data_IF_837931039089
#
_entry.id   IF_837931039089
#
_cell.length_a   1.000
_cell.length_b   1.000
_cell.length_c   1.000
_cell.angle_alpha   90.00
_cell.angle_beta   90.00
_cell.angle_gamma   90.00
#
_symmetry.space_group_name_H-M   'P 1'
#
loop_
_entity.id
_entity.type
_entity.pdbx_description
1 polymer ?
#
# COMPACT_ATOMS: atom_id res chain seq x y z
N UNK A 1 -48.35 -13.29 -27.56
CA UNK A 1 -46.98 -12.83 -26.49
C UNK A 1 -47.30 -13.15 -25.56
N UNK A 2 -46.90 -14.75 -24.58
CA UNK A 2 -47.23 -14.27 -23.19
C UNK A 2 -46.71 -13.67 -21.97
N UNK A 3 -46.97 -12.65 -21.52
CA UNK A 3 -46.71 -11.51 -20.54
C UNK A 3 -45.70 -12.40 -19.72
N UNK A 4 -44.19 -12.31 -19.63
CA UNK A 4 -43.63 -12.87 -18.54
C UNK A 4 -43.60 -11.95 -17.54
N UNK A 5 -44.08 -12.26 -16.07
CA UNK A 5 -43.81 -11.54 -15.31
C UNK A 5 -42.16 -10.02 -15.12
N UNK A 6 -42.49 -9.22 -15.34
CA UNK A 6 -40.92 -8.79 -14.78
C UNK A 6 -40.46 -8.77 -13.63
N UNK A 7 -39.19 -8.73 -13.11
CA UNK A 7 -38.85 -8.77 -11.99
C UNK A 7 -38.38 -7.32 -11.21
N UNK A 8 -38.79 -7.42 -10.55
CA UNK A 8 -38.54 -6.29 -9.45
C UNK A 8 -37.47 -5.80 -9.36
N UNK A 9 -37.37 -4.20 -10.12
CA UNK A 9 -36.41 -3.65 -10.58
C UNK A 9 -35.48 -2.89 -9.06
N UNK A 10 -36.21 -2.72 -7.96
CA UNK A 10 -35.73 -2.52 -7.09
C UNK A 10 -34.84 -3.22 -5.90
N UNK A 11 -34.92 -5.02 -6.65
CA UNK A 11 -34.45 -5.97 -5.84
C UNK A 11 -33.24 -6.43 -6.83
N UNK A 12 -31.82 -5.79 -6.18
CA UNK A 12 -30.39 -6.78 -6.97
C UNK A 12 -30.13 -7.89 -6.14
N UNK A 13 -30.40 -9.22 -6.48
CA UNK A 13 -29.90 -10.26 -6.34
C UNK A 13 -28.33 -10.63 -6.78
N UNK A 14 -27.41 -10.58 -5.92
CA UNK A 14 -25.95 -10.70 -6.13
C UNK A 14 -25.92 -12.14 -6.21
N UNK A 15 -25.56 -13.25 -7.56
CA UNK A 15 -25.45 -14.24 -7.73
C UNK A 15 -24.54 -14.94 -6.58
N UNK A 16 -23.79 -16.04 -6.00
CA UNK A 16 -22.91 -16.04 -4.93
C UNK A 16 -21.82 -16.12 -5.37
N UNK A 17 -22.22 -16.78 -7.13
CA UNK A 17 -20.68 -17.11 -7.16
C UNK A 17 -19.76 -15.61 -7.47
N UNK A 18 -20.76 -14.61 -8.25
CA UNK A 18 -19.68 -13.48 -8.40
C UNK A 18 -19.80 -12.47 -7.02
N UNK A 19 -20.40 -12.79 -5.52
CA UNK A 19 -19.66 -12.27 -4.62
C UNK A 19 -18.39 -12.48 -4.19
N UNK A 20 -17.37 -13.91 -4.92
CA UNK A 20 -16.42 -14.58 -4.49
C UNK A 20 -15.35 -13.50 -5.66
N UNK A 21 -15.83 -12.50 -6.40
CA UNK A 21 -14.92 -11.56 -7.35
C UNK A 21 -15.24 -9.90 -6.91
N UNK A 22 -16.18 -10.05 -5.78
CA UNK A 22 -16.36 -8.39 -5.53
C UNK A 22 -15.28 -8.40 -4.54
N UNK A 23 -15.29 -6.88 -4.45
CA UNK A 23 -14.06 -6.38 -3.50
C UNK A 23 -14.85 -6.06 -2.43
N UNK A 24 -14.75 -6.55 -0.62
CA UNK A 24 -15.10 -5.79 0.17
C UNK A 24 -15.20 -4.16 0.28
N UNK A 25 -16.95 -3.71 0.69
CA UNK A 25 -17.12 -2.19 0.62
C UNK A 25 -17.90 -2.13 2.14
N UNK A 26 -17.48 -0.83 2.50
CA UNK A 26 -18.41 -0.42 3.88
C UNK A 26 -19.44 -0.42 3.82
N UNK A 27 -20.15 -1.50 5.11
CA UNK A 27 -21.33 -1.39 4.77
C UNK A 27 -21.99 -2.51 4.34
N UNK A 28 -21.31 -3.28 3.13
CA UNK A 28 -21.41 -4.81 2.22
C UNK A 28 -21.19 -6.16 2.95
N UNK A 29 -21.75 -6.64 2.50
CA UNK A 29 -21.60 -8.39 2.92
C UNK A 29 -19.65 -8.52 2.79
N UNK A 30 -19.45 -8.82 3.58
CA UNK A 30 -17.87 -9.54 3.80
C UNK A 30 -17.44 -9.90 2.64
N UNK A 31 -16.65 -9.75 2.38
CA UNK A 31 -15.89 -10.26 1.03
C UNK A 31 -14.92 -11.74 2.02
N UNK A 32 -14.36 -12.72 0.91
CA UNK A 32 -13.66 -14.05 1.67
C UNK A 32 -12.46 -13.35 2.50
N UNK A 33 -12.39 -14.24 3.58
CA UNK A 33 -11.54 -14.08 4.56
C UNK A 33 -9.99 -13.65 3.60
N UNK A 34 -9.54 -12.65 4.29
CA UNK A 34 -8.11 -12.54 3.64
C UNK A 34 -7.17 -13.22 4.53
N UNK A 35 -6.14 -14.03 3.33
CA UNK A 35 -5.34 -15.35 4.07
C UNK A 35 -3.84 -14.64 4.06
N UNK A 36 -2.79 -14.35 5.42
CA UNK A 36 -1.58 -13.28 5.63
C UNK A 36 -0.78 -15.00 4.75
N UNK A 37 0.42 -15.05 4.27
CA UNK A 37 1.65 -15.73 3.92
C UNK A 37 1.92 -16.04 4.87
N UNK A 38 2.56 -16.40 6.00
CA UNK A 38 3.42 -16.29 7.03
C UNK A 38 5.20 -17.21 6.61
N UNK A 39 5.01 -17.15 5.15
CA UNK A 39 6.56 -17.40 4.74
C UNK A 39 7.17 -16.23 3.78
N UNK A 40 6.25 -15.07 3.49
CA UNK A 40 6.56 -14.32 2.89
C UNK A 40 7.50 -12.94 3.09
N UNK A 41 7.71 -13.00 4.93
CA UNK A 41 8.59 -12.15 5.35
C UNK A 41 10.19 -12.38 5.25
N UNK A 42 10.09 -14.29 5.16
CA UNK A 42 11.38 -14.83 5.15
C UNK A 42 12.20 -14.51 3.71
N UNK A 43 11.01 -14.31 2.59
CA UNK A 43 11.37 -14.78 1.17
C UNK A 43 11.58 -12.31 0.61
N UNK A 44 11.17 -12.04 1.26
CA UNK A 44 11.09 -10.73 1.08
C UNK A 44 12.36 -9.96 1.67
N UNK A 45 12.73 -10.55 3.09
CA UNK A 45 13.80 -10.13 3.23
C UNK A 45 15.40 -10.67 2.53
N UNK A 46 14.74 -12.07 2.17
CA UNK A 46 16.13 -12.76 1.35
C UNK A 46 16.48 -11.78 -0.05
N UNK A 47 15.29 -11.19 -0.61
CA UNK A 47 15.35 -10.77 -1.77
C UNK A 47 15.76 -9.25 -1.25
N UNK A 48 15.04 -8.65 -0.29
CA UNK A 48 16.21 -7.85 0.29
C UNK A 48 17.69 -7.65 0.35
N UNK A 49 18.23 -8.28 0.96
CA UNK A 49 19.26 -8.76 0.75
C UNK A 49 20.25 -9.29 -0.11
N UNK A 50 19.65 -10.26 -1.23
CA UNK A 50 20.44 -10.02 -2.08
C UNK A 50 20.17 -8.94 -2.86
N UNK A 51 19.37 -8.11 -3.17
CA UNK A 51 19.32 -6.80 -3.66
C UNK A 51 20.75 -5.60 -3.22
N UNK A 52 20.69 -5.76 -1.67
CA UNK A 52 21.89 -5.15 -0.99
C UNK A 52 23.17 -5.75 -0.96
N UNK A 53 23.47 -7.14 -1.63
CA UNK A 53 25.02 -7.63 -1.64
C UNK A 53 25.05 -7.38 -3.11
N UNK A 54 24.46 -7.07 -3.87
CA UNK A 54 24.50 -6.99 -5.39
C UNK A 54 24.90 -5.75 -5.68
N UNK A 55 24.14 -4.49 -4.74
CA UNK A 55 25.03 -3.15 -4.61
C UNK A 55 24.12 -2.73 -3.38
N UNK A 56 25.03 -2.08 -2.53
CA UNK A 56 24.57 -1.52 -1.55
C UNK A 56 23.53 -0.24 -1.68
N UNK A 57 21.95 -0.03 -1.03
CA UNK A 57 21.61 1.33 -1.12
C UNK A 57 22.46 2.43 -1.24
N UNK A 58 22.99 3.10 -0.30
CA UNK A 58 23.98 3.53 -0.37
C UNK A 58 24.84 4.04 -1.84
N UNK A 59 25.13 3.17 -2.17
CA UNK A 59 26.16 3.24 -3.75
C UNK A 59 25.11 3.28 -5.04
N UNK A 60 24.00 3.61 -5.07
CA UNK A 60 23.30 2.92 -5.87
C UNK A 60 22.76 4.84 -6.27
N UNK A 61 23.11 5.18 -7.49
CA UNK A 61 23.00 6.74 -8.59
C UNK A 61 21.66 6.63 -8.39
N UNK A 62 21.11 7.68 -8.16
CA UNK A 62 19.81 8.35 -8.35
C UNK A 62 18.58 8.07 -7.78
N UNK A 63 19.45 7.39 -6.20
CA UNK A 63 18.27 7.33 -4.32
C UNK A 63 18.53 8.76 -4.17
N UNK A 64 18.10 9.26 -4.11
CA UNK A 64 18.37 10.41 -2.66
C UNK A 64 18.81 10.31 -1.42
N UNK A 65 19.39 11.10 -0.75
CA UNK A 65 20.12 10.72 0.63
C UNK A 65 18.98 10.27 1.82
N UNK A 66 17.75 11.06 1.41
CA UNK A 66 16.71 10.77 2.55
C UNK A 66 16.25 9.44 2.70
N UNK A 67 15.82 9.21 1.16
CA UNK A 67 15.39 7.49 1.22
C UNK A 67 16.64 6.85 1.27
N UNK A 68 17.56 6.81 0.85
CA UNK A 68 19.04 5.87 1.05
C UNK A 68 19.21 5.60 2.81
N UNK A 69 19.26 7.09 3.14
CA UNK A 69 19.40 6.97 4.85
C UNK A 69 18.07 5.74 5.63
N UNK A 70 16.94 5.86 5.16
CA UNK A 70 15.26 5.42 5.60
C UNK A 70 15.65 3.47 5.46
N UNK A 71 16.20 3.62 4.21
CA UNK A 71 16.31 2.46 3.83
C UNK A 71 17.16 1.31 4.13
N UNK A 72 18.42 1.99 4.91
CA UNK A 72 19.70 1.55 5.61
C UNK A 72 19.58 0.90 7.21
N UNK A 73 18.24 2.01 7.65
CA UNK A 73 17.82 2.05 8.61
C UNK A 73 16.49 0.80 8.56
N UNK A 74 15.82 0.42 7.55
CA UNK A 74 15.06 -0.64 7.69
C UNK A 74 15.81 -1.54 7.51
N UNK A 75 16.81 -1.65 6.44
CA UNK A 75 17.98 -2.99 6.34
C UNK A 75 18.62 -3.35 7.76
N UNK A 76 18.71 -2.27 8.48
CA UNK A 76 19.18 -2.52 9.58
C UNK A 76 18.59 -3.25 10.86
N UNK A 77 17.15 -3.29 10.32
CA UNK A 77 15.97 -3.72 11.56
C UNK A 77 14.68 -2.84 12.16
N UNK A 78 15.14 -1.60 11.77
CA UNK A 78 14.29 -0.25 11.95
C UNK A 78 13.01 -0.79 11.75
N UNK A 79 11.94 -0.52 12.23
CA UNK A 79 10.73 -0.37 11.74
C UNK A 79 10.24 1.08 11.09
N UNK A 80 11.23 1.14 10.18
CA UNK A 80 10.80 2.44 9.38
C UNK A 80 10.05 2.47 7.84
N UNK A 81 8.48 2.78 8.12
CA UNK A 81 7.82 2.14 7.01
C UNK A 81 8.33 3.11 5.60
N UNK A 82 9.09 4.50 5.21
CA UNK A 82 10.10 4.81 4.28
C UNK A 82 10.72 4.02 3.50
N UNK A 83 11.71 3.18 4.49
CA UNK A 83 13.09 2.89 4.42
C UNK A 83 12.50 1.16 3.49
N UNK A 84 11.05 0.64 4.19
CA UNK A 84 10.60 -0.80 3.39
C UNK A 84 10.14 -0.04 2.34
N UNK A 85 8.91 1.57 2.13
CA UNK A 85 8.78 1.54 0.82
C UNK A 85 9.85 1.50 -0.37
N UNK A 86 11.41 2.05 0.45
CA UNK A 86 12.29 2.13 -0.76
C UNK A 86 13.01 0.72 -1.11
N UNK A 87 13.01 -0.30 -0.38
CA UNK A 87 13.26 -1.60 -0.67
C UNK A 87 12.31 -1.80 -1.46
N UNK A 88 11.43 -1.93 -1.17
CA UNK A 88 10.00 -2.29 -2.33
C UNK A 88 10.30 -1.73 -3.85
N UNK A 89 10.52 -0.63 -3.51
CA UNK A 89 10.37 0.42 -4.99
C UNK A 89 12.00 -0.29 -6.47
N UNK A 90 12.68 -0.42 -5.12
CA UNK A 90 13.95 -1.16 -5.37
C UNK A 90 14.30 -2.20 -6.44
N UNK A 91 13.37 -3.24 -5.28
CA UNK A 91 12.79 -4.59 -5.86
C UNK A 91 11.86 -4.63 -7.36
N UNK A 92 10.81 -3.78 -6.95
CA UNK A 92 10.51 -3.52 -8.50
C UNK A 92 11.69 -3.09 -9.61
N UNK A 93 12.20 -2.11 -9.14
CA UNK A 93 12.71 -1.75 -10.42
C UNK A 93 13.84 -2.83 -11.17
N UNK A 94 14.10 -4.08 -10.15
CA UNK A 94 14.84 -5.38 -10.70
C UNK A 94 14.04 -5.97 -11.35
N UNK A 95 12.58 -6.29 -11.32
CA UNK A 95 11.56 -7.31 -11.89
C UNK A 95 11.02 -6.37 -12.81
N UNK A 96 10.81 -7.45 -14.24
CA UNK A 96 10.56 -6.57 -15.22
C UNK A 96 9.00 -6.38 -15.09
N UNK A 97 8.55 -5.66 -15.55
CA UNK A 97 7.32 -4.40 -15.54
C UNK A 97 6.27 -5.22 -15.08
N UNK A 98 5.72 -6.63 -15.54
CA UNK A 98 4.80 -7.39 -15.50
C UNK A 98 4.74 -8.48 -14.81
N UNK A 99 5.81 -8.10 -13.50
CA UNK A 99 5.76 -9.07 -12.38
C UNK A 99 5.79 -8.15 -11.29
N UNK A 100 5.92 -6.85 -11.38
CA UNK A 100 6.13 -5.77 -10.08
C UNK A 100 4.40 -5.74 -9.22
N UNK A 101 3.40 -5.69 -9.85
CA UNK A 101 2.46 -6.07 -9.50
C UNK A 101 1.77 -6.89 -8.48
N UNK A 102 1.91 -8.11 -9.49
CA UNK A 102 1.31 -9.71 -9.50
C UNK A 102 2.64 -10.59 -8.16
N UNK A 103 3.76 -10.55 -8.21
CA UNK A 103 4.35 -10.76 -7.84
C UNK A 103 5.17 -10.35 -6.09
N UNK A 104 5.20 -8.88 -6.37
CA UNK A 104 5.75 -8.23 -4.91
C UNK A 104 4.70 -7.78 -4.34
N UNK A 105 3.45 -7.06 -4.68
CA UNK A 105 2.77 -6.66 -3.87
C UNK A 105 2.25 -7.14 -2.89
N UNK A 106 1.97 -8.32 -2.59
CA UNK A 106 1.27 -9.26 -1.76
C UNK A 106 2.35 -10.26 -0.91
N UNK A 107 2.87 -10.71 -1.50
CA UNK A 107 3.93 -10.63 -0.58
C UNK A 107 4.54 -9.81 0.35
N UNK A 108 4.58 -8.20 -0.09
CA UNK A 108 5.38 -7.03 0.52
C UNK A 108 4.13 -6.95 1.71
N UNK A 109 3.26 -6.86 1.15
CA UNK A 109 1.77 -7.30 2.34
C UNK A 109 1.94 -8.04 3.15
N UNK A 110 2.20 -8.81 2.76
CA UNK A 110 2.12 -9.97 3.92
C UNK A 110 3.12 -10.18 4.95
N UNK A 111 4.65 -9.74 4.20
CA UNK A 111 5.60 -9.53 4.95
C UNK A 111 5.59 -8.41 5.78
N UNK A 112 5.28 -7.06 5.67
CA UNK A 112 5.02 -6.15 6.52
C UNK A 112 4.15 -6.10 7.51
N UNK A 113 2.58 -7.07 7.24
CA UNK A 113 1.98 -6.99 7.77
C UNK A 113 1.93 -8.58 9.19
N UNK A 114 3.07 -9.47 8.66
CA UNK A 114 3.60 -9.89 9.28
C UNK A 114 4.46 -9.74 10.51
N UNK A 115 5.45 -8.58 10.30
CA UNK A 115 6.53 -8.12 11.11
C UNK A 115 6.04 -7.15 11.61
N UNK A 116 5.50 -6.22 11.46
CA UNK A 116 5.11 -5.16 11.56
C UNK A 116 3.90 -3.97 11.81
N UNK A 117 2.88 -5.14 11.33
CA UNK A 117 1.03 -5.45 11.74
C UNK A 117 0.61 -4.43 10.55
N UNK A 118 -0.82 -4.21 10.61
CA UNK A 118 -1.08 -3.32 9.34
C UNK A 118 -0.74 -2.27 9.36
N UNK A 119 -1.14 -1.17 10.44
CA UNK A 119 -0.71 0.39 9.91
C UNK A 119 0.90 0.46 9.46
N UNK A 120 1.56 0.30 9.38
CA UNK A 120 3.17 -0.11 9.11
C UNK A 120 3.25 -0.31 7.89
N UNK A 121 2.28 -1.54 7.42
CA UNK A 121 2.19 -2.07 5.88
C UNK A 121 1.10 -0.45 4.85
N UNK A 122 0.49 -0.20 6.04
CA UNK A 122 -0.50 0.82 5.26
C UNK A 122 0.03 2.23 5.09
N UNK A 123 1.23 2.32 5.71
CA UNK A 123 1.55 3.33 5.82
C UNK A 123 3.15 3.34 4.99
N UNK A 124 3.58 1.86 4.58
CA UNK A 124 5.00 1.87 3.59
C UNK A 124 4.03 2.30 2.68
N UNK A 125 3.19 1.36 1.78
CA UNK A 125 2.68 1.49 0.88
C UNK A 125 2.28 2.34 0.25
N UNK A 126 1.79 3.66 1.53
CA UNK A 126 1.21 5.30 1.22
C UNK A 126 2.58 6.10 1.03
N UNK A 127 3.58 5.65 1.56
CA UNK A 127 5.33 6.16 1.01
C UNK A 127 5.11 5.77 0.02
N UNK A 128 5.54 4.57 -0.34
CA UNK A 128 5.60 3.85 -1.98
C UNK A 128 5.20 4.52 -3.41
N UNK A 129 3.75 5.08 -2.69
CA UNK A 129 2.63 5.31 -3.76
C UNK A 129 3.35 7.19 -3.88
N UNK A 130 4.39 7.85 -2.64
CA UNK A 130 5.04 8.73 -2.98
C UNK A 130 5.83 8.94 -3.74
N UNK A 131 6.77 8.00 -3.38
CA UNK A 131 7.85 7.93 -4.44
C UNK A 131 7.79 7.52 -6.11
N UNK A 132 8.85 8.76 -6.37
CA UNK A 132 9.04 8.84 -8.02
C UNK A 132 10.37 7.20 -7.85
N UNK A 133 9.92 6.06 -8.66
CA UNK A 133 11.04 5.24 -8.63
C UNK A 133 10.90 4.83 -10.39
N UNK A 134 12.03 4.19 -10.70
CA UNK A 134 12.86 4.15 -12.37
C UNK A 134 13.49 4.86 -12.78
N UNK A 135 13.68 5.45 -13.74
CA UNK A 135 15.11 6.40 -14.82
C UNK A 135 14.62 8.05 -14.23
N UNK A 136 15.37 8.39 -13.34
CA UNK A 136 16.69 7.96 -12.62
C UNK A 136 16.88 7.73 -11.04
N UNK A 137 16.02 7.18 -11.26
CA UNK A 137 15.92 6.72 -9.69
C UNK A 137 14.80 7.02 -8.72
N UNK A 138 15.34 6.51 -7.25
CA UNK A 138 14.16 6.58 -6.46
C UNK A 138 14.11 7.67 -5.83
N UNK A 139 13.20 8.36 -5.55
CA UNK A 139 13.17 10.14 -5.01
C UNK A 139 11.63 9.82 -4.43
N UNK A 140 11.69 11.10 -3.15
CA UNK A 140 9.99 11.22 -2.83
C UNK A 140 9.55 12.14 -4.21
N UNK A 141 8.67 12.03 -4.61
CA UNK A 141 7.46 13.13 -5.60
C UNK A 141 8.02 14.19 -5.17
N UNK A 142 7.96 14.92 -5.77
CA UNK A 142 7.98 16.60 -5.63
C UNK A 142 6.66 16.87 -6.27
N UNK A 143 6.27 17.25 -5.12
CA UNK A 143 4.53 17.79 -5.45
C UNK A 143 4.48 18.63 -6.16
N UNK A 144 5.33 18.89 -7.31
CA UNK A 144 5.49 19.83 -8.18
C UNK A 144 4.20 20.04 -9.08
N UNK A 145 3.51 21.06 -8.72
CA UNK A 145 2.41 22.00 -9.59
C UNK A 145 2.74 21.49 -11.27
N UNK A 146 2.08 21.10 -12.01
CA UNK A 146 2.02 21.20 -13.72
C UNK A 146 1.51 19.93 -14.62
N UNK A 147 0.60 20.46 -14.80
CA UNK A 147 0.28 19.47 -16.10
C UNK A 147 -0.40 18.14 -16.25
N UNK A 148 -0.84 17.40 -15.21
CA UNK A 148 -1.28 16.08 -15.39
C UNK A 148 -3.03 16.47 -14.09
N UNK A 149 -4.33 16.64 -14.85
CA UNK A 149 -5.30 17.73 -14.06
C UNK A 149 -5.26 17.65 -12.29
N UNK A 150 -4.97 18.74 -11.93
CA UNK A 150 -5.65 19.09 -10.63
C UNK A 150 -6.90 18.89 -10.06
N UNK A 151 -7.20 17.60 -9.05
CA UNK A 151 -8.26 17.87 -8.81
C UNK A 151 -7.94 16.28 -7.18
N UNK A 152 -7.24 15.39 -7.69
CA UNK A 152 -7.22 13.95 -6.95
C UNK A 152 -6.39 14.30 -5.32
N UNK A 153 -4.97 14.82 -6.01
CA UNK A 153 -4.08 14.51 -4.36
C UNK A 153 -4.12 15.35 -3.75
N UNK A 154 -4.87 16.40 -3.88
CA UNK A 154 -5.44 18.07 -2.43
C UNK A 154 -6.28 17.55 -1.23
N UNK A 155 -7.07 16.74 -1.85
CA UNK A 155 -8.39 16.38 -1.03
C UNK A 155 -8.09 15.53 0.19
N UNK A 156 -7.37 14.80 0.05
CA UNK A 156 -7.03 13.43 1.23
C UNK A 156 -6.04 14.02 2.32
N UNK A 157 -4.89 14.48 2.14
CA UNK A 157 -3.96 14.92 3.23
C UNK A 157 -4.58 15.95 4.28
N UNK A 158 -5.52 16.89 3.60
CA UNK A 158 -6.11 17.74 4.88
C UNK A 158 -6.68 17.28 5.35
N UNK A 159 -7.78 16.13 5.74
CA UNK A 159 -8.46 15.59 6.52
C UNK A 159 -7.81 14.94 8.14
N UNK A 160 -7.06 14.82 8.00
CA UNK A 160 -6.16 14.38 9.20
C UNK A 160 -5.80 15.47 10.43
N UNK A 161 -5.63 16.96 9.97
CA UNK A 161 -5.14 17.79 10.84
C UNK A 161 -6.30 18.27 11.31
N UNK A 162 -6.91 17.68 12.61
CA UNK A 162 -7.99 18.81 13.65
C UNK A 162 -7.60 20.15 14.03
N UNK A 163 -8.04 20.69 13.61
CA UNK A 163 -8.27 21.99 14.41
C UNK A 163 -8.30 21.97 15.65
N UNK A 164 -7.58 23.11 16.62
CA UNK A 164 -7.40 23.30 18.04
C UNK A 164 -8.85 23.70 18.59
N UNK A 165 -9.15 23.09 19.30
CA UNK A 165 -10.55 24.05 20.54
C UNK A 165 -11.86 23.98 19.88
N UNK A 166 -12.40 23.07 20.80
CA UNK A 166 -13.49 23.26 21.22
C UNK A 166 -13.98 22.06 21.97
N UNK A 167 -14.10 21.73 23.67
CA UNK A 167 -14.62 20.64 24.28
C UNK A 167 -15.96 19.90 24.16
N UNK A 168 -16.22 19.11 23.84
CA UNK A 168 -17.34 18.07 24.38
C UNK A 168 -17.52 16.67 24.49
N UNK A 169 -17.02 16.34 25.52
CA UNK A 169 -17.12 15.06 26.21
C UNK A 169 -18.14 14.27 25.70
N UNK A 170 -17.93 12.97 25.83
CA UNK A 170 -18.96 11.78 25.47
C UNK A 170 -18.28 10.74 25.97
N UNK A 171 -18.64 10.23 27.02
CA UNK A 171 -17.96 8.66 27.59
C UNK A 171 -18.86 7.70 26.67
N UNK A 172 -17.93 6.85 26.84
CA UNK A 172 -18.93 5.56 25.78
C UNK A 172 -18.05 4.19 27.25
N UNK A 173 -19.19 3.97 27.77
CA UNK A 173 -19.56 3.08 28.69
C UNK A 173 -19.84 1.25 27.77
N UNK A 174 -18.82 0.22 28.03
CA UNK A 174 -19.22 -1.00 27.19
C UNK A 174 -20.00 -1.68 28.19
N UNK A 175 -20.71 -2.37 27.71
CA UNK A 175 -21.62 -3.82 28.28
C UNK A 175 -21.23 -4.49 27.72
#
# INVERSE_FOLDING_TARGET
>A
MADLPVPDEDVLVLPDAWRRRMFPRRGGRPGPAIKVDPGAAADVRERLRALERERPVGERDGVAPEPAAAAQEYLAGAANPLGAAVGAALLAEDARWDHVVEKLAAPLADAWVTEHGLPFAARAFADLSGLGWGFPGVRVAEAEQGRLGSGWRRRWWRGAAGRPGSSAACSWSIR
#
